data_IF_710550490915
#
_entry.id   IF_710550490915
#
_cell.length_a   1.000
_cell.length_b   1.000
_cell.length_c   1.000
_cell.angle_alpha   90.00
_cell.angle_beta   90.00
_cell.angle_gamma   90.00
#
_symmetry.space_group_name_H-M   'P 1'
#
loop_
_entity.id
_entity.type
_entity.pdbx_description
1 polymer ?
#
# COMPACT_ATOMS: atom_id res chain seq x y z
N UNK A 1 -5.01 14.63 -1.36
CA UNK A 1 -4.13 13.21 -1.08
C UNK A 1 -3.04 13.51 -0.25
N UNK A 2 -2.66 13.36 0.74
CA UNK A 2 -1.07 13.59 1.27
C UNK A 2 -0.03 13.00 0.67
N UNK A 3 0.40 13.66 -0.31
CA UNK A 3 1.93 13.49 -0.98
C UNK A 3 3.17 12.57 -0.05
N UNK A 4 2.96 13.17 1.21
CA UNK A 4 3.92 12.06 1.96
C UNK A 4 3.44 10.63 2.43
N UNK A 5 2.30 10.44 2.25
CA UNK A 5 1.96 9.24 2.83
C UNK A 5 1.76 8.09 1.30
N UNK A 6 1.74 8.42 0.08
CA UNK A 6 2.04 8.17 -0.90
C UNK A 6 3.55 7.54 -1.15
N UNK A 7 4.14 8.55 -0.43
CA UNK A 7 5.65 8.77 -0.87
C UNK A 7 5.71 7.12 0.08
N UNK A 8 5.92 7.81 1.19
CA UNK A 8 5.90 6.85 2.07
C UNK A 8 5.10 5.02 1.58
N UNK A 9 3.93 5.36 1.18
CA UNK A 9 3.40 4.15 1.17
C UNK A 9 4.35 3.13 0.13
N UNK A 10 4.67 3.73 -1.41
CA UNK A 10 6.21 3.50 -2.20
C UNK A 10 6.69 2.81 -1.69
N UNK A 11 7.62 3.77 -1.06
CA UNK A 11 9.15 3.31 -0.15
C UNK A 11 8.75 1.29 0.75
N UNK A 12 7.56 1.68 1.40
CA UNK A 12 7.26 0.72 2.20
C UNK A 12 7.20 -0.49 1.86
N UNK A 13 5.99 -0.50 0.38
CA UNK A 13 5.86 -1.57 -0.59
C UNK A 13 7.20 -1.98 -1.60
N UNK A 14 8.05 -1.04 -1.86
CA UNK A 14 9.07 -0.74 -2.87
C UNK A 14 9.83 -2.02 -1.99
N UNK A 15 10.38 -1.80 -0.85
CA UNK A 15 10.84 -2.52 0.08
C UNK A 15 10.70 -4.25 0.14
N UNK A 16 9.23 -4.33 0.83
CA UNK A 16 8.51 -5.23 0.81
C UNK A 16 8.79 -6.25 -0.59
N UNK A 17 8.46 -6.03 -1.38
CA UNK A 17 8.69 -6.36 -2.47
C UNK A 17 9.99 -6.92 -3.40
N UNK A 18 10.90 -6.00 -3.12
CA UNK A 18 12.21 -6.00 -3.30
C UNK A 18 13.30 -7.01 -2.65
N UNK A 19 12.38 -7.23 -0.98
CA UNK A 19 13.63 -8.52 -0.17
C UNK A 19 12.68 -9.40 0.58
N UNK A 20 12.12 -10.08 -0.91
CA UNK A 20 11.55 -11.58 -0.81
C UNK A 20 11.94 -12.62 0.44
N UNK A 21 11.49 -12.87 1.59
CA UNK A 21 12.08 -13.38 2.83
C UNK A 21 12.95 -12.78 4.01
N UNK A 22 12.42 -11.12 3.54
CA UNK A 22 12.63 -10.63 4.91
C UNK A 22 11.84 -10.69 5.75
N UNK A 23 12.16 -10.16 7.49
CA UNK A 23 11.48 -10.14 8.33
C UNK A 23 10.37 -8.66 7.96
N UNK A 24 9.43 -8.59 7.31
CA UNK A 24 8.56 -7.32 6.96
C UNK A 24 7.90 -7.00 7.71
N UNK A 25 8.11 -7.34 9.18
CA UNK A 25 6.50 -7.11 9.68
C UNK A 25 6.48 -5.63 10.22
N UNK A 26 7.15 -4.78 10.27
CA UNK A 26 7.05 -3.44 11.00
C UNK A 26 6.43 -2.64 9.77
N UNK A 27 6.76 -3.17 8.47
CA UNK A 27 6.71 -2.62 7.20
C UNK A 27 5.20 -2.79 6.69
N UNK A 28 5.28 -4.42 6.92
CA UNK A 28 3.50 -4.54 6.61
C UNK A 28 2.43 -4.01 7.69
N UNK A 29 2.91 -3.67 8.76
CA UNK A 29 2.08 -2.95 10.14
C UNK A 29 1.53 -1.52 9.50
N UNK A 30 3.13 -1.05 9.06
CA UNK A 30 2.69 0.45 8.56
C UNK A 30 2.38 0.76 7.20
N UNK A 31 1.90 -0.48 6.53
CA UNK A 31 1.35 -0.03 5.19
C UNK A 31 0.06 -0.16 5.89
N UNK A 32 -0.36 -1.09 6.57
CA UNK A 32 -2.01 -1.32 7.02
C UNK A 32 -2.25 -0.16 7.76
N UNK A 33 -1.24 0.85 8.26
CA UNK A 33 -1.86 1.57 9.41
C UNK A 33 -1.91 2.93 8.40
N UNK A 34 -1.22 2.64 7.23
CA UNK A 34 -1.62 3.90 6.17
C UNK A 34 -3.01 3.93 5.76
N UNK A 35 -3.12 2.39 5.55
CA UNK A 35 -4.53 1.99 4.81
C UNK A 35 -5.44 2.60 5.54
N UNK A 36 -5.48 2.50 6.64
CA UNK A 36 -7.06 2.91 8.01
C UNK A 36 -6.82 4.74 7.89
N UNK A 37 -5.53 5.11 7.92
CA UNK A 37 -5.39 6.67 7.67
C UNK A 37 -6.12 6.83 6.49
N UNK A 38 -5.90 6.64 5.50
CA UNK A 38 -6.61 6.57 4.14
C UNK A 38 -8.37 6.44 4.23
N UNK A 39 -8.53 5.01 4.64
CA UNK A 39 -9.95 5.42 5.07
C UNK A 39 -10.48 5.96 5.59
N UNK A 40 -9.94 6.34 6.62
CA UNK A 40 -10.60 7.91 7.86
C UNK A 40 -10.79 8.92 7.25
N UNK A 41 -9.77 9.71 6.09
CA UNK A 41 -9.59 10.58 5.36
C UNK A 41 -10.54 10.27 4.42
N UNK A 42 -11.21 9.71 3.35
CA UNK A 42 -12.20 9.55 2.11
C UNK A 42 -12.52 8.29 1.87
N UNK A 43 -12.59 6.99 2.85
CA UNK A 43 -12.76 6.00 2.74
C UNK A 43 -12.38 5.03 1.37
N UNK A 44 -12.96 3.92 1.33
CA UNK A 44 -12.65 2.48 0.19
C UNK A 44 -12.30 3.41 -1.45
N UNK A 45 -13.08 4.51 -1.58
CA UNK A 45 -12.11 5.07 -2.87
C UNK A 45 -11.16 6.21 -2.80
N UNK A 46 -10.62 6.38 -1.41
CA UNK A 46 -9.50 7.64 -1.47
C UNK A 46 -8.85 5.87 -1.39
N UNK A 47 -8.23 4.82 -0.63
CA UNK A 47 -7.74 3.66 -0.39
C UNK A 47 -7.40 2.76 -2.05
N UNK A 48 -8.68 2.77 -2.82
CA UNK A 48 -8.57 2.52 -4.08
C UNK A 48 -7.79 3.47 -5.06
N UNK A 49 -8.06 4.44 -4.80
CA UNK A 49 -7.23 5.79 -5.95
C UNK A 49 -5.84 5.78 -5.59
N UNK A 50 -5.24 5.60 -4.16
CA UNK A 50 -3.47 5.71 -3.58
C UNK A 50 -3.38 4.49 -3.87
N UNK A 51 -4.03 2.91 -4.10
CA UNK A 51 -3.11 1.50 -4.64
C UNK A 51 -3.33 1.78 -6.00
N UNK A 52 -4.22 2.46 -6.58
CA UNK A 52 -4.14 2.37 -8.42
C UNK A 52 -2.69 3.47 -8.46
N UNK A 53 -2.23 4.53 -7.99
CA UNK A 53 -1.32 5.37 -7.90
C UNK A 53 0.14 4.21 -7.56
N UNK A 54 0.33 3.79 -6.37
CA UNK A 54 1.46 3.38 -6.45
C UNK A 54 1.62 2.04 -6.85
N UNK A 55 0.49 1.18 -7.31
CA UNK A 55 0.35 -0.06 -8.45
C UNK A 55 1.47 0.35 -9.61
N UNK A 56 0.77 1.57 -10.25
CA UNK A 56 1.39 1.82 -11.69
C UNK A 56 2.49 2.93 -11.73
N UNK A 57 3.02 3.12 -10.46
CA UNK A 57 4.13 3.10 -10.19
C UNK A 57 5.28 1.98 -9.79
N UNK A 58 4.97 1.58 -8.70
CA UNK A 58 5.81 0.31 -9.05
C UNK A 58 6.38 -0.51 -9.96
N UNK A 59 4.97 -0.58 -10.48
CA UNK A 59 5.22 -1.73 -11.47
C UNK A 59 5.66 -0.73 -12.98
N UNK A 60 6.24 0.46 -13.14
CA UNK A 60 7.23 1.41 -13.71
C UNK A 60 8.95 1.12 -13.61
N UNK A 61 8.87 1.66 -12.42
CA UNK A 61 9.84 1.55 -11.52
C UNK A 61 10.44 0.29 -11.31
N UNK A 62 9.79 -0.37 -10.55
CA UNK A 62 10.97 -1.41 -10.11
C UNK A 62 9.97 -3.21 -10.80
N UNK A 63 9.43 -2.80 -11.77
CA UNK A 63 8.29 -4.06 -12.65
C UNK A 63 7.73 -5.09 -11.92
N UNK A 64 7.66 -4.55 -10.53
CA UNK A 64 6.88 -5.65 -9.96
C UNK A 64 5.44 -5.06 -8.95
N UNK A 65 4.02 -6.09 -9.13
CA UNK A 65 3.11 -5.85 -9.03
C UNK A 65 2.95 -5.68 -7.22
N UNK A 66 1.94 -4.65 -6.76
CA UNK A 66 1.61 -4.42 -5.15
C UNK A 66 0.93 -5.84 -4.93
N UNK A 67 -0.11 -6.32 -5.81
CA UNK A 67 -1.62 -7.24 -5.84
C UNK A 67 -1.01 -8.19 -4.73
N UNK A 68 0.31 -8.84 -4.59
CA UNK A 68 0.99 -9.37 -3.10
C UNK A 68 0.72 -8.60 -1.80
N UNK A 69 0.64 -7.23 -1.74
CA UNK A 69 0.22 -6.73 -0.53
C UNK A 69 -0.99 -6.39 -0.31
N UNK A 70 -1.90 -6.22 -1.26
CA UNK A 70 -3.21 -6.31 -1.28
C UNK A 70 -4.08 -6.61 0.02
N UNK A 71 -3.87 -7.83 0.60
CA UNK A 71 -4.36 -8.54 1.41
C UNK A 71 -4.07 -7.79 2.72
N UNK A 72 -3.10 -6.81 3.26
CA UNK A 72 -2.84 -6.60 4.29
C UNK A 72 -4.04 -4.90 4.36
N UNK A 73 -4.94 -4.51 3.31
CA UNK A 73 -5.82 -4.05 3.66
C UNK A 73 -6.98 -4.57 3.48
N UNK A 74 -7.31 -5.64 3.40
CA UNK A 74 -8.38 -6.93 3.51
C UNK A 74 -9.39 -6.50 5.14
N UNK A 75 -10.88 -5.93 4.90
CA UNK A 75 -11.34 -5.76 6.29
C UNK A 75 -11.28 -4.23 7.12
N UNK A 76 -10.70 -3.12 6.10
CA UNK A 76 -10.47 -1.70 6.29
C UNK A 76 -12.07 -1.43 5.36
N UNK A 77 -12.50 -1.49 6.41
CA UNK A 77 -13.84 -1.17 5.99
C UNK A 77 -14.61 -2.13 4.84
N UNK A 78 -15.27 -1.34 3.68
CA UNK A 78 -15.30 -2.73 2.69
C UNK A 78 -14.25 -3.20 1.36
N UNK A 79 -13.02 -2.22 1.95
CA UNK A 79 -11.94 -2.85 0.75
C UNK A 79 -11.71 -4.61 0.80
N UNK A 80 -12.06 -4.96 -0.40
CA UNK A 80 -11.45 -6.21 -0.38
C UNK A 80 -10.79 -6.24 -1.81
N UNK A 81 -9.47 -7.20 -2.03
CA UNK A 81 -8.55 -7.69 -2.89
C UNK A 81 -7.56 -8.44 -2.94
#
# INVERSE_FOLDING_TARGET
MDAALEEELVDLMSYCLQNPGAEVHDEERRITEIGRALHEDGGTDAMDMVYHAVRSRLLGEIEKDVDVLAPLWNGIGEWKR
#
